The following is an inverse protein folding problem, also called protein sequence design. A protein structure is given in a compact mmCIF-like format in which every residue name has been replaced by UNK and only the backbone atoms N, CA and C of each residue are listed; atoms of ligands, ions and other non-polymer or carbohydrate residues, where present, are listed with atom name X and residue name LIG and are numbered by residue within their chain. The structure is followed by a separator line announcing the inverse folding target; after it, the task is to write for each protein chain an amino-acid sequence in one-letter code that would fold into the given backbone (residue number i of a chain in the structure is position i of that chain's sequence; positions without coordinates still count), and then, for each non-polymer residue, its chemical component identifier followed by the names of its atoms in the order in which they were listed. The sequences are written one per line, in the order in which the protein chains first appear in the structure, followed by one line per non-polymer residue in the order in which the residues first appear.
data_IF_581063070618
#
_entry.id   IF_581063070618
#
_cell.length_a   1.000
_cell.length_b   1.000
_cell.length_c   1.000
_cell.angle_alpha   90.00
_cell.angle_beta   90.00
_cell.angle_gamma   90.00
#
_symmetry.space_group_name_H-M   'P 1'
#
loop_
_entity.id
_entity.type
_entity.pdbx_description
1 polymer ?
#
# COMPACT_ATOMS: atom_id res chain seq x y z
N UNK A 1 -13.27 -2.56 -0.50
CA UNK A 1 -12.40 -3.46 -1.48
C UNK A 1 -10.87 -3.06 -1.50
N UNK A 2 -10.30 -4.40 -1.23
CA UNK A 2 -8.80 -4.28 -1.79
C UNK A 2 -7.82 -4.36 -2.33
N UNK A 3 -6.88 -3.70 -3.18
CA UNK A 3 -5.84 -4.39 -3.70
C UNK A 3 -4.45 -3.61 -3.80
N UNK A 4 -3.61 -4.84 -3.91
CA UNK A 4 -2.02 -4.87 -3.50
C UNK A 4 -1.51 -4.56 -5.19
N UNK A 5 -1.01 -3.31 -5.25
CA UNK A 5 -0.07 -2.62 -5.85
C UNK A 5 0.99 -3.50 -6.71
N UNK A 6 1.59 -3.70 -8.10
CA UNK A 6 2.50 -3.61 -8.74
C UNK A 6 3.14 -2.03 -8.26
N UNK A 7 4.55 -1.75 -8.59
CA UNK A 7 5.93 -0.57 -8.48
C UNK A 7 5.19 0.33 -9.76
N UNK A 8 5.06 -0.60 -11.34
CA UNK A 8 4.75 0.65 -11.95
C UNK A 8 3.67 1.41 -11.64
N UNK A 9 2.26 0.16 -11.48
CA UNK A 9 0.92 1.09 -10.76
C UNK A 9 1.05 1.68 -10.09
N UNK A 10 1.91 1.35 -8.90
CA UNK A 10 2.05 2.42 -7.88
C UNK A 10 2.25 3.48 -8.06
N UNK A 11 3.73 3.94 -8.97
CA UNK A 11 4.46 5.09 -9.34
C UNK A 11 3.60 5.85 -10.39
N UNK A 12 2.81 5.15 -11.60
CA UNK A 12 1.68 5.65 -11.89
C UNK A 12 0.57 6.56 -11.15
N UNK A 13 0.07 5.81 -10.63
CA UNK A 13 -1.15 6.45 -9.74
C UNK A 13 -0.46 7.92 -8.78
N UNK A 14 0.71 7.42 -8.30
CA UNK A 14 1.32 8.56 -7.60
C UNK A 14 1.63 10.05 -8.58
N UNK A 15 2.05 9.48 -9.80
CA UNK A 15 2.69 10.43 -10.15
C UNK A 15 0.81 11.34 -10.83
N UNK A 16 0.38 10.74 -11.06
CA UNK A 16 -0.80 11.22 -11.86
C UNK A 16 -1.98 11.65 -10.06
N UNK A 17 -1.23 11.80 -9.31
CA UNK A 17 -2.14 12.25 -8.02
C UNK A 17 -3.17 11.58 -7.46
N UNK A 18 -3.40 10.57 -8.05
CA UNK A 18 -4.38 10.05 -7.52
C UNK A 18 -4.72 8.68 -6.77
N UNK A 19 -4.03 9.02 -5.53
CA UNK A 19 -3.60 8.21 -4.32
C UNK A 19 -3.40 8.90 -3.34
N UNK A 20 -4.51 9.08 -2.11
CA UNK A 20 -3.79 9.45 -1.03
C UNK A 20 -3.13 8.23 -0.13
N UNK A 21 -2.26 8.91 0.46
CA UNK A 21 -1.48 8.18 1.53
C UNK A 21 -2.45 8.28 2.97
N UNK A 22 -2.94 6.86 3.51
CA UNK A 22 -3.60 6.92 4.74
C UNK A 22 -3.21 5.90 6.07
N UNK A 23 -2.15 4.60 5.46
CA UNK A 23 -1.56 3.99 6.99
C UNK A 23 -0.22 3.27 6.74
N UNK A 24 0.38 2.95 7.66
CA UNK A 24 1.34 1.72 7.57
C UNK A 24 0.71 0.71 8.19
N UNK A 25 1.38 -0.90 8.04
CA UNK A 25 0.85 -1.89 8.06
C UNK A 25 2.23 -3.36 7.98
N UNK A 26 2.11 -3.92 8.90
CA UNK A 26 2.85 -4.85 9.41
C UNK A 26 2.82 -6.12 7.90
N UNK A 27 1.32 -6.34 7.81
CA UNK A 27 1.25 -7.52 6.35
C UNK A 27 0.01 -7.00 5.71
N UNK A 28 0.07 -8.11 4.28
CA UNK A 28 -0.85 -7.28 4.02
C UNK A 28 -2.55 -8.21 4.14
N UNK A 29 -2.55 -9.13 5.02
CA UNK A 29 -3.43 -9.96 5.41
C UNK A 29 -4.04 -8.67 6.45
N UNK A 30 -3.08 -8.38 7.35
CA UNK A 30 -3.76 -7.39 8.12
C UNK A 30 -4.85 -5.98 7.67
N UNK A 31 -3.87 -5.35 6.91
CA UNK A 31 -4.56 -4.47 5.95
C UNK A 31 -5.87 -4.87 5.21
N UNK A 32 -5.78 -5.58 4.29
CA UNK A 32 -7.17 -6.72 3.65
C UNK A 32 -8.03 -7.16 4.20
N UNK A 33 -7.57 -7.41 5.51
CA UNK A 33 -9.24 -7.83 6.81
C UNK A 33 -9.39 -6.75 7.17
N UNK A 34 -8.85 -5.20 7.46
CA UNK A 34 -9.30 -3.98 7.69
C UNK A 34 -10.02 -3.18 6.50
N UNK A 35 -9.37 -3.38 5.49
CA UNK A 35 -10.32 -2.20 4.32
C UNK A 35 -10.77 -3.54 3.28
N UNK A 36 -10.98 -4.42 3.66
CA UNK A 36 -11.75 -5.47 2.42
C UNK A 36 -13.76 -4.68 2.57
N UNK A 37 -14.05 -4.42 3.72
CA UNK A 37 -15.34 -4.15 4.17
C UNK A 37 -15.51 -3.39 4.30
N UNK A 38 -14.47 -2.06 3.35
CA UNK A 38 -15.05 -0.68 3.73
C UNK A 38 -15.30 -0.38 2.23
N UNK A 39 -16.20 0.72 2.05
CA UNK A 39 -17.10 1.09 0.58
C UNK A 39 -16.11 1.64 -0.50
N UNK A 40 -14.76 1.87 0.04
CA UNK A 40 -13.79 2.63 -1.06
C UNK A 40 -12.83 1.43 -1.55
N UNK A 41 -12.28 2.23 -2.46
CA UNK A 41 -11.25 1.44 -3.02
C UNK A 41 -9.96 1.40 -2.01
N UNK A 42 -9.05 0.66 -1.62
CA UNK A 42 -7.78 1.16 -0.48
C UNK A 42 -7.02 0.19 -1.80
N UNK A 43 -5.61 0.30 -1.50
CA UNK A 43 -4.19 0.40 -2.40
C UNK A 43 -3.50 -0.02 -1.54
N UNK A 44 -2.66 -1.18 -1.75
CA UNK A 44 -1.59 -1.68 -0.76
C UNK A 44 -0.33 -1.65 -1.90
N UNK A 45 0.97 -0.95 -1.51
CA UNK A 45 1.88 -1.11 -1.93
C UNK A 45 3.44 -1.26 -0.82
N UNK A 46 3.82 -2.43 -1.29
CA UNK A 46 5.02 -2.39 -0.23
C UNK A 46 6.45 -2.16 -0.96
N UNK A 47 7.07 -1.66 -0.51
CA UNK A 47 8.37 -0.97 -1.84
C UNK A 47 9.25 -1.98 -1.63
N UNK A 48 9.67 -2.75 -2.23
CA UNK A 48 10.94 -3.94 -2.90
C UNK A 48 12.26 -3.25 -2.07
N UNK A 49 12.50 -3.68 -0.95
CA UNK A 49 13.73 -2.91 -0.31
C UNK A 49 14.62 -2.43 -0.80
N UNK A 50 14.76 -1.34 0.08
CA UNK A 50 15.73 -0.47 -0.36
C UNK A 50 16.73 -1.34 0.28
N UNK A 51 18.45 -1.65 0.25
CA UNK A 51 19.18 -2.47 0.37
C UNK A 51 19.62 -1.59 2.11
N UNK A 52 18.86 -1.77 2.91
CA UNK A 52 19.10 -1.52 3.83
C UNK A 52 19.30 -2.63 5.12
N UNK A 53 20.61 -2.55 5.10
CA UNK A 53 21.67 -3.70 6.03
C UNK A 53 20.72 -3.89 7.80
N UNK A 54 19.46 -3.81 7.73
CA UNK A 54 18.77 -3.70 9.15
C UNK A 54 17.55 -4.75 9.24
N UNK A 55 17.63 -5.09 10.35
CA UNK A 55 16.21 -6.62 10.68
C UNK A 55 14.97 -6.01 10.65
N UNK A 56 15.02 -4.91 9.94
CA UNK A 56 13.52 -4.21 10.59
C UNK A 56 12.89 -4.27 9.31
N UNK A 57 11.46 -5.11 8.96
CA UNK A 57 10.51 -5.14 7.74
C UNK A 57 10.07 -3.70 7.28
N UNK A 58 10.18 -3.92 6.09
CA UNK A 58 9.78 -2.49 5.43
C UNK A 58 7.97 -2.95 5.62
N UNK A 59 7.43 -2.13 6.02
CA UNK A 59 6.11 -2.28 6.22
C UNK A 59 5.49 -1.46 4.68
N UNK A 60 4.41 -2.13 4.95
CA UNK A 60 3.28 -1.84 3.96
C UNK A 60 2.23 -0.71 3.88
N UNK A 61 2.51 0.14 3.18
CA UNK A 61 1.85 1.16 2.55
C UNK A 61 0.19 1.42 2.17
N UNK A 62 -0.82 1.75 3.05
CA UNK A 62 -2.08 1.90 2.29
C UNK A 62 -2.24 3.05 1.81
N UNK A 63 -2.96 3.12 0.88
CA UNK A 63 -3.60 4.48 0.31
C UNK A 63 -4.94 4.09 -0.06
N UNK A 64 -5.92 5.30 -0.12
CA UNK A 64 -6.66 5.48 -0.82
C UNK A 64 -7.09 6.03 -1.93
N UNK A 65 -7.73 5.27 -2.93
CA UNK A 65 -7.75 6.25 -4.59
C UNK A 65 -8.56 7.30 -4.36
N UNK A 66 -8.70 8.62 -4.79
CA UNK A 66 -9.39 10.22 -5.27
C UNK A 66 -10.24 10.00 -6.45
#
# INVERSE_FOLDING_TARGET
MFQILSKEKFELLRKDGRILFISLWDTFEKAKNYYNDMPHLYLAYKPDKLEITHAFSTPIKVYKLI
#
